data_IF_152840500359
#
_entry.id   IF_152840500359
#
_cell.length_a   1.000
_cell.length_b   1.000
_cell.length_c   1.000
_cell.angle_alpha   90.00
_cell.angle_beta   90.00
_cell.angle_gamma   90.00
#
_symmetry.space_group_name_H-M   'P 1'
#
loop_
_entity.id
_entity.type
_entity.pdbx_description
1 polymer ?
#
# COMPACT_ATOMS: atom_id res chain seq x y z
N UNK A 1 2.57 9.58 -16.80
CA UNK A 1 2.66 9.98 -17.90
C UNK A 1 4.29 9.82 -18.37
N UNK A 2 4.37 8.90 -19.65
CA UNK A 2 5.46 8.74 -20.39
C UNK A 2 6.41 9.62 -20.72
N UNK A 3 7.31 10.04 -20.59
CA UNK A 3 8.36 10.69 -21.01
C UNK A 3 8.73 10.97 -22.30
N UNK A 4 8.05 10.06 -23.30
CA UNK A 4 7.68 10.32 -24.79
C UNK A 4 6.62 11.21 -25.00
N UNK A 5 5.84 11.07 -24.43
CA UNK A 5 4.50 11.68 -24.72
C UNK A 5 4.82 13.61 -24.59
N UNK A 6 5.47 13.60 -23.12
CA UNK A 6 5.68 15.32 -23.01
C UNK A 6 6.83 15.89 -23.98
N UNK A 7 7.75 14.77 -24.64
CA UNK A 7 9.21 15.43 -25.98
C UNK A 7 8.22 15.55 -27.10
N UNK A 8 7.42 14.80 -27.73
CA UNK A 8 6.46 14.89 -28.78
C UNK A 8 6.03 15.87 -28.91
N UNK A 9 4.85 16.55 -27.52
CA UNK A 9 4.36 18.01 -27.51
C UNK A 9 5.13 19.03 -28.42
N UNK A 10 7.05 18.53 -28.09
CA UNK A 10 7.51 19.94 -28.48
C UNK A 10 8.00 20.05 -29.52
N UNK A 11 7.96 19.37 -30.52
CA UNK A 11 8.62 19.66 -31.77
C UNK A 11 9.91 18.88 -32.31
N UNK A 12 10.27 18.21 -31.23
CA UNK A 12 11.18 17.05 -31.20
C UNK A 12 11.63 16.28 -32.71
N UNK A 13 13.29 15.95 -33.05
CA UNK A 13 12.74 15.26 -34.11
C UNK A 13 13.32 13.89 -33.58
N UNK A 14 12.69 12.86 -34.17
CA UNK A 14 12.63 11.70 -33.76
C UNK A 14 14.22 11.36 -33.38
N UNK A 15 15.26 11.86 -34.10
CA UNK A 15 17.19 11.76 -33.21
C UNK A 15 17.00 12.45 -32.46
N UNK A 16 16.57 13.54 -32.08
CA UNK A 16 16.39 14.04 -30.51
C UNK A 16 16.09 13.23 -29.65
N UNK A 17 14.50 12.37 -29.74
CA UNK A 17 14.06 11.70 -28.49
C UNK A 17 14.81 10.77 -28.79
N UNK A 18 15.85 10.14 -29.93
CA UNK A 18 16.18 8.37 -29.36
C UNK A 18 17.62 9.13 -28.60
N UNK A 19 18.12 10.07 -29.01
CA UNK A 19 19.63 10.70 -28.22
C UNK A 19 19.19 10.92 -27.08
N UNK A 20 17.91 11.57 -26.58
CA UNK A 20 17.31 11.96 -25.17
C UNK A 20 17.57 10.49 -24.42
N UNK A 21 16.60 9.63 -24.96
CA UNK A 21 16.30 8.42 -24.28
C UNK A 21 17.55 7.47 -24.21
N UNK A 22 18.51 7.69 -24.52
CA UNK A 22 19.69 6.84 -24.60
C UNK A 22 20.26 7.33 -23.83
N UNK A 23 20.43 8.68 -23.28
CA UNK A 23 21.58 9.39 -22.61
C UNK A 23 20.79 9.03 -20.94
N UNK A 24 19.09 9.11 -21.00
CA UNK A 24 18.62 8.49 -19.43
C UNK A 24 19.01 7.03 -19.20
N UNK A 25 18.57 6.26 -20.62
CA UNK A 25 18.88 4.88 -20.13
C UNK A 25 20.55 4.89 -19.95
N UNK A 26 21.63 5.51 -20.22
CA UNK A 26 22.90 5.64 -19.85
C UNK A 26 23.24 5.71 -18.57
N UNK A 27 22.83 6.84 -18.11
CA UNK A 27 22.43 7.49 -16.69
C UNK A 27 21.89 6.57 -15.94
N UNK A 28 20.62 5.66 -15.97
CA UNK A 28 19.99 4.81 -15.29
C UNK A 28 21.06 3.70 -15.32
N UNK A 29 21.77 3.24 -16.57
CA UNK A 29 22.53 2.06 -16.26
C UNK A 29 23.54 2.23 -15.46
N UNK A 30 23.99 3.23 -15.43
CA UNK A 30 25.58 3.77 -14.78
C UNK A 30 25.16 4.56 -13.60
N UNK A 31 23.87 3.88 -13.14
CA UNK A 31 23.63 4.41 -11.54
C UNK A 31 25.12 3.52 -10.32
N UNK A 32 26.05 4.63 -10.00
CA UNK A 32 27.02 4.26 -9.10
C UNK A 32 26.64 3.03 -8.04
N UNK A 33 27.52 2.68 -7.65
CA UNK A 33 27.39 1.39 -6.70
C UNK A 33 26.42 1.95 -5.58
N UNK A 34 26.84 3.14 -5.01
CA UNK A 34 26.45 4.00 -4.01
C UNK A 34 24.85 3.93 -4.10
N UNK A 35 24.35 4.49 -4.84
CA UNK A 35 22.90 4.60 -5.79
C UNK A 35 22.48 3.36 -5.33
N UNK A 36 22.88 1.95 -5.69
CA UNK A 36 21.83 0.90 -5.53
C UNK A 36 22.16 0.52 -4.38
N UNK A 37 23.15 0.89 -3.15
CA UNK A 37 22.50 0.38 -2.12
C UNK A 37 21.96 1.26 -1.03
N UNK A 38 21.98 2.74 -1.25
CA UNK A 38 20.52 3.27 -0.74
C UNK A 38 19.51 3.12 -1.45
N UNK A 39 19.20 2.29 -2.84
CA UNK A 39 18.07 2.30 -2.78
C UNK A 39 17.72 0.78 -2.16
N UNK A 40 18.37 -0.19 -1.92
CA UNK A 40 18.49 -1.43 -1.04
C UNK A 40 17.53 -0.95 0.36
N UNK A 41 18.88 -0.06 1.18
CA UNK A 41 18.69 0.89 2.33
C UNK A 41 17.20 0.55 2.51
N UNK A 42 16.87 1.65 1.51
CA UNK A 42 15.65 2.34 1.65
C UNK A 42 14.51 1.70 1.41
N UNK A 43 14.54 0.78 0.06
CA UNK A 43 13.54 -0.46 0.30
C UNK A 43 13.10 -0.93 1.86
N UNK A 44 14.38 -1.74 2.39
CA UNK A 44 14.32 -2.13 3.73
C UNK A 44 14.24 -1.45 4.71
N UNK A 45 14.32 -0.08 5.18
CA UNK A 45 14.04 1.06 6.10
C UNK A 45 12.13 0.96 5.87
N UNK A 46 11.44 1.25 4.54
CA UNK A 46 10.29 1.31 4.49
C UNK A 46 9.23 0.17 4.40
N UNK A 47 10.37 -0.89 3.85
CA UNK A 47 9.31 -2.66 4.75
C UNK A 47 8.91 -2.57 5.70
N UNK A 48 10.61 -1.98 6.91
CA UNK A 48 10.63 -2.46 7.99
C UNK A 48 9.33 -0.95 8.63
N UNK A 49 9.42 0.20 8.33
CA UNK A 49 8.80 1.01 8.32
C UNK A 49 6.78 0.27 8.33
N UNK A 50 6.85 0.07 7.31
CA UNK A 50 5.32 -0.74 7.22
C UNK A 50 5.11 -1.92 7.95
N UNK A 51 5.64 -3.07 8.73
CA UNK A 51 5.62 -3.94 9.39
C UNK A 51 5.49 -3.00 10.98
N UNK A 52 6.30 -2.00 11.16
CA UNK A 52 6.27 -1.42 12.29
C UNK A 52 4.74 -0.97 12.51
N UNK A 53 4.38 0.02 11.57
CA UNK A 53 2.99 0.28 11.42
C UNK A 53 2.00 -0.50 11.43
N UNK A 54 2.04 -1.61 10.84
CA UNK A 54 1.08 -2.35 10.96
C UNK A 54 0.97 -2.98 12.45
N UNK A 55 1.90 -3.07 13.45
CA UNK A 55 1.97 -3.66 14.88
C UNK A 55 1.03 -2.65 15.50
N UNK A 56 1.42 -1.26 15.04
CA UNK A 56 1.18 0.28 16.38
C UNK A 56 -0.29 0.21 15.68
N UNK A 57 -1.25 -0.34 14.80
CA UNK A 57 -2.32 -0.31 14.23
C UNK A 57 -3.25 -1.23 15.23
N UNK A 58 -2.94 -2.74 15.29
CA UNK A 58 -3.05 -3.35 16.05
C UNK A 58 -3.05 -3.25 17.41
N UNK A 59 -2.50 -2.72 18.22
CA UNK A 59 -2.23 -1.82 19.50
C UNK A 59 -3.41 -1.02 19.76
N UNK A 60 -3.45 -0.16 18.75
CA UNK A 60 -4.54 1.32 18.60
C UNK A 60 -5.79 0.61 18.76
N UNK A 61 -5.89 -0.08 18.18
CA UNK A 61 -7.34 -0.64 17.73
C UNK A 61 -7.96 -1.64 18.73
N UNK A 62 -7.12 -2.07 20.08
CA UNK A 62 -7.67 -2.65 20.83
C UNK A 62 -8.33 -1.78 21.95
N UNK A 63 -8.26 -0.05 22.47
CA UNK A 63 -8.37 0.62 23.14
C UNK A 63 -9.87 1.22 22.68
N UNK A 64 -10.31 1.10 21.01
CA UNK A 64 -11.25 1.72 20.37
C UNK A 64 -12.51 0.12 20.38
N UNK A 65 -11.82 -1.14 20.38
CA UNK A 65 -12.66 -2.15 20.43
C UNK A 65 -13.21 -2.37 22.14
N UNK A 66 -12.80 -2.01 22.98
CA UNK A 66 -12.80 -1.75 24.54
C UNK A 66 -13.76 -0.84 24.74
N UNK A 67 -13.75 0.44 24.04
CA UNK A 67 -14.60 2.09 24.43
C UNK A 67 -15.60 1.48 23.29
N UNK A 68 -15.68 1.29 22.42
CA UNK A 68 -16.97 1.35 21.57
C UNK A 68 -17.63 -0.03 20.91
N UNK A 69 -18.94 -0.39 21.07
CA UNK A 69 -19.38 -1.44 21.03
C UNK A 69 -20.80 -1.32 19.46
N UNK A 70 -21.12 -1.99 19.06
CA UNK A 70 -22.09 -2.24 18.17
C UNK A 70 -21.87 -1.53 16.53
N UNK A 71 -22.79 -0.53 16.02
CA UNK A 71 -22.57 -0.07 14.79
C UNK A 71 -21.39 0.92 15.16
N UNK A 72 -21.42 1.62 15.80
CA UNK A 72 -19.72 3.18 16.02
C UNK A 72 -18.75 2.42 16.02
N UNK A 73 -18.60 1.54 16.22
CA UNK A 73 -16.87 0.17 16.40
C UNK A 73 -16.84 -0.37 14.94
N UNK A 74 -17.64 -0.76 14.20
CA UNK A 74 -17.73 -1.43 12.52
C UNK A 74 -17.15 0.29 12.07
N UNK A 75 -18.29 1.01 12.25
CA UNK A 75 -17.96 2.58 11.58
C UNK A 75 -16.23 2.80 11.41
N UNK A 76 -16.14 2.74 12.81
CA UNK A 76 -14.55 3.00 12.91
C UNK A 76 -13.59 2.50 12.64
N UNK A 77 -13.92 1.30 12.71
CA UNK A 77 -12.94 -0.07 12.39
C UNK A 77 -13.05 0.65 10.66
N UNK A 78 -13.80 0.59 10.24
CA UNK A 78 -13.46 0.80 8.66
C UNK A 78 -12.60 1.69 8.17
N UNK A 79 -13.29 3.28 8.97
CA UNK A 79 -12.23 4.29 8.88
C UNK A 79 -10.87 4.27 8.75
N UNK A 80 -10.61 3.69 9.87
CA UNK A 80 -9.14 3.13 10.70
C UNK A 80 -8.88 2.80 9.84
N UNK A 81 -9.35 1.11 9.55
CA UNK A 81 -9.02 0.64 8.17
C UNK A 81 -8.54 1.76 6.51
N UNK A 82 -9.12 2.16 6.43
CA UNK A 82 -9.55 3.13 4.75
C UNK A 82 -7.77 3.83 5.00
N UNK A 83 -7.61 4.65 6.61
CA UNK A 83 -6.72 5.18 6.95
C UNK A 83 -5.30 4.92 6.44
N UNK A 84 -5.13 3.76 7.50
CA UNK A 84 -4.04 2.70 7.27
C UNK A 84 -3.71 1.97 6.06
N UNK A 85 -4.74 1.95 5.27
CA UNK A 85 -5.08 1.18 3.71
C UNK A 85 -4.27 1.96 2.84
N UNK A 86 -4.44 3.06 2.98
CA UNK A 86 -4.00 4.24 1.69
C UNK A 86 -2.91 4.75 2.29
N UNK A 87 -2.40 5.05 3.68
CA UNK A 87 -0.83 5.00 4.35
C UNK A 87 0.42 3.94 3.77
N UNK A 88 -0.01 2.44 4.17
CA UNK A 88 0.56 1.43 3.66
C UNK A 88 0.56 1.63 1.93
N UNK A 89 -0.37 1.74 1.19
CA UNK A 89 -0.47 1.78 -0.19
C UNK A 89 0.74 2.98 -0.70
N UNK A 90 0.72 3.71 -0.19
CA UNK A 90 1.57 4.65 -0.58
C UNK A 90 3.20 4.48 -0.14
N UNK A 91 3.49 3.89 1.33
CA UNK A 91 4.48 2.96 1.44
C UNK A 91 4.97 2.30 0.12
N UNK A 92 4.56 1.36 0.04
CA UNK A 92 4.44 0.24 -0.89
C UNK A 92 4.44 0.38 -2.32
N UNK A 93 3.83 1.82 -2.66
CA UNK A 93 4.41 2.75 -3.99
C UNK A 93 5.17 3.26 -4.26
N UNK A 94 6.17 4.06 -3.01
CA UNK A 94 7.37 4.09 -2.99
C UNK A 94 8.37 3.31 -2.90
N UNK A 95 8.32 2.43 -2.44
CA UNK A 95 9.27 1.23 -2.45
C UNK A 95 9.00 0.44 -3.99
N UNK A 96 8.02 0.25 -4.81
CA UNK A 96 7.99 0.30 -6.10
C UNK A 96 8.64 1.16 -7.11
N UNK A 97 8.51 2.12 -6.82
CA UNK A 97 8.95 3.42 -7.41
C UNK A 97 10.52 3.32 -7.44
N UNK A 98 11.54 2.57 -6.32
CA UNK A 98 12.70 2.43 -6.05
C UNK A 98 13.24 0.98 -7.02
N UNK A 99 11.85 0.26 -6.96
CA UNK A 99 12.62 -1.10 -8.31
C UNK A 99 11.61 -1.59 -8.75
N UNK A 100 11.06 -1.15 -9.62
CA UNK A 100 10.24 -1.37 -10.66
C UNK A 100 9.53 -3.21 -11.14
N UNK A 101 10.53 -3.61 -10.65
CA UNK A 101 10.67 -5.16 -11.70
C UNK A 101 9.65 -5.92 -10.55
N UNK A 102 9.45 -5.77 -9.34
CA UNK A 102 8.71 -6.34 -8.04
C UNK A 102 7.30 -6.19 -7.89
N UNK A 103 6.84 -5.68 -9.12
CA UNK A 103 5.30 -5.20 -8.36
C UNK A 103 4.23 -6.43 -7.70
N UNK A 104 4.54 -7.35 -8.19
CA UNK A 104 3.51 -8.67 -7.42
C UNK A 104 4.07 -8.86 -6.29
N UNK A 105 5.54 -8.06 -5.63
CA UNK A 105 5.52 -8.21 -3.94
C UNK A 105 4.64 -7.66 -3.23
N UNK A 106 4.65 -6.70 -4.07
CA UNK A 106 3.48 -5.61 -2.81
C UNK A 106 1.82 -5.79 -2.44
N UNK A 107 1.83 -6.71 -3.34
CA UNK A 107 0.01 -6.78 -3.41
C UNK A 107 0.07 -7.94 -2.64
N UNK A 108 1.20 -8.72 -2.43
CA UNK A 108 1.76 -10.08 -1.41
C UNK A 108 1.46 -9.77 -0.04
N UNK A 109 2.66 -8.78 -0.06
CA UNK A 109 2.81 -7.73 1.25
C UNK A 109 1.54 -7.08 2.34
N UNK A 110 0.91 -6.53 1.31
CA UNK A 110 -0.38 -5.75 1.47
C UNK A 110 -1.55 -6.79 2.23
N UNK A 111 -1.77 -8.20 1.16
CA UNK A 111 -2.41 -9.20 1.88
C UNK A 111 -2.00 -9.90 3.20
N UNK A 112 -0.95 -10.06 3.20
CA UNK A 112 0.08 -10.62 4.49
C UNK A 112 -0.10 -10.09 5.71
N UNK A 113 0.20 -9.07 5.52
CA UNK A 113 -0.23 -7.68 6.80
C UNK A 113 -1.95 -8.06 7.58
N UNK A 114 -2.56 -7.50 6.47
CA UNK A 114 -4.04 -7.86 6.47
C UNK A 114 -4.26 -8.69 7.01
N UNK A 115 -3.98 -10.40 7.11
CA UNK A 115 -3.99 -11.63 7.84
C UNK A 115 -3.26 -11.48 9.00
N UNK A 116 -2.26 -10.68 9.19
CA UNK A 116 -1.48 -10.78 10.19
C UNK A 116 -2.25 -9.77 11.16
N UNK A 117 -2.76 -8.51 10.88
CA UNK A 117 -3.89 -7.92 12.05
C UNK A 117 -5.30 -8.42 12.30
N UNK A 118 -5.40 -9.08 11.34
CA UNK A 118 -6.65 -9.95 12.06
C UNK A 118 -6.54 -11.37 13.08
N UNK A 119 -5.08 -12.35 12.62
CA UNK A 119 -4.63 -12.61 13.62
C UNK A 119 -4.43 -11.97 15.30
N UNK A 120 -4.08 -11.26 15.09
CA UNK A 120 -3.46 -10.17 15.71
C UNK A 120 -4.82 -9.73 16.78
N UNK A 121 -5.58 -9.31 16.41
CA UNK A 121 -6.69 -8.18 16.75
C UNK A 121 -7.70 -9.39 17.51
N UNK A 122 -8.05 -10.41 16.61
CA UNK A 122 -8.70 -11.67 17.16
C UNK A 122 -8.29 -11.99 18.44
N UNK A 123 -7.01 -12.58 18.36
CA UNK A 123 -6.65 -13.31 19.76
C UNK A 123 -6.26 -12.13 20.81
N UNK A 124 -5.82 -11.22 20.72
CA UNK A 124 -5.61 -9.68 21.99
C UNK A 124 -7.00 -9.62 22.32
N UNK A 125 -8.38 -9.20 21.62
CA UNK A 125 -9.13 -8.92 22.00
C UNK A 125 -9.76 -10.37 22.52
N UNK A 126 -9.60 -11.27 22.27
CA UNK A 126 -10.25 -12.37 23.11
C UNK A 126 -9.32 -12.39 24.41
N UNK A 127 -8.11 -12.62 24.48
CA UNK A 127 -7.47 -12.49 25.49
C UNK A 127 -8.04 -11.48 26.49
N UNK A 128 -8.17 -9.89 25.94
CA UNK A 128 -7.90 -9.02 26.67
C UNK A 128 -9.77 -9.43 27.48
N UNK A 129 -10.47 -9.73 26.45
CA UNK A 129 -12.14 -10.21 27.14
C UNK A 129 -11.86 -10.93 28.10
N UNK A 130 -11.01 -12.09 28.44
CA UNK A 130 -11.05 -13.24 29.09
C UNK A 130 -10.50 -12.48 30.31
N UNK A 131 -9.69 -11.87 30.58
CA UNK A 131 -8.84 -10.94 31.59
C UNK A 131 -9.92 -10.14 31.92
N UNK A 132 -10.40 -9.21 31.07
CA UNK A 132 -11.46 -8.51 32.19
C UNK A 132 -12.53 -8.94 32.39
N UNK A 133 -13.30 -9.78 32.22
CA UNK A 133 -14.47 -10.82 32.43
C UNK A 133 -15.24 -9.84 31.86
N UNK A 134 -15.46 -9.30 30.52
CA UNK A 134 -15.96 -9.29 29.99
C UNK A 134 -17.27 -9.89 29.59
N UNK A 135 -18.46 -10.16 29.50
CA UNK A 135 -19.25 -10.94 28.64
C UNK A 135 -19.74 -10.51 27.14
N UNK A 136 -19.14 -8.87 26.82
CA UNK A 136 -19.37 -8.56 25.58
C UNK A 136 -18.49 -9.33 24.42
N UNK A 137 -19.09 -10.04 23.74
CA UNK A 137 -18.12 -10.76 22.99
C UNK A 137 -18.78 -10.04 21.69
N UNK A 138 -17.01 -9.52 21.20
CA UNK A 138 -17.11 -8.99 19.88
C UNK A 138 -17.38 -10.50 18.54
N UNK A 139 -18.13 -10.34 17.68
CA UNK A 139 -18.05 -11.58 16.62
C UNK A 139 -16.64 -10.94 16.13
N UNK A 140 -15.49 -11.71 16.35
CA UNK A 140 -14.47 -11.48 15.36
C UNK A 140 -14.60 -11.38 14.10
N UNK A 141 -15.06 -12.31 13.12
CA UNK A 141 -15.48 -12.12 12.12
C UNK A 141 -15.58 -10.82 11.24
N UNK A 142 -17.06 -10.32 12.26
CA UNK A 142 -17.22 -9.09 11.76
C UNK A 142 -16.37 -7.81 12.14
N UNK A 143 -16.05 -7.99 13.02
CA UNK A 143 -14.28 -7.13 13.24
C UNK A 143 -13.77 -6.83 12.50
N UNK A 144 -13.19 -8.07 11.93
CA UNK A 144 -12.11 -7.91 10.69
C UNK A 144 -12.28 -7.93 9.49
N UNK A 145 -13.75 -8.57 9.21
CA UNK A 145 -14.26 -7.81 7.41
C UNK A 145 -14.86 -6.42 7.77
N UNK A 146 -15.05 -5.90 8.75
CA UNK A 146 -15.69 -4.03 8.51
C UNK A 146 -14.16 -3.30 8.81
N UNK A 147 -12.43 -3.97 9.14
CA UNK A 147 -11.51 -3.86 9.28
C UNK A 147 -10.91 -3.59 7.68
N UNK A 148 -10.77 -4.96 7.37
CA UNK A 148 -10.20 -5.58 6.04
C UNK A 148 -10.42 -4.78 5.31
N UNK A 149 -12.10 -4.65 5.12
CA UNK A 149 -12.95 -4.07 4.24
C UNK A 149 -12.66 -2.55 3.82
N UNK A 150 -12.42 -1.90 5.03
CA UNK A 150 -11.69 -0.65 5.08
C UNK A 150 -10.28 -0.65 4.35
N UNK A 151 -9.55 -0.90 4.82
CA UNK A 151 -7.52 -1.57 4.24
C UNK A 151 -7.66 -2.04 3.05
N UNK A 152 -8.55 -2.48 2.78
CA UNK A 152 -8.43 -3.20 1.25
C UNK A 152 -8.66 -2.06 0.16
N UNK A 153 -9.90 -1.19 0.25
CA UNK A 153 -10.06 -0.49 0.05
C UNK A 153 -9.97 0.28 -1.08
N UNK A 154 -8.71 1.00 -0.27
CA UNK A 154 -7.63 2.00 -1.44
C UNK A 154 -7.21 1.43 -2.40
N UNK A 155 -6.59 1.21 -1.65
CA UNK A 155 -6.04 -0.59 -2.89
C UNK A 155 -6.75 -1.10 -4.73
N UNK A 156 -7.52 -1.61 -3.82
CA UNK A 156 -8.53 -1.68 -5.05
C UNK A 156 -9.11 -0.42 -5.89
N UNK A 157 -9.10 0.81 -5.22
CA UNK A 157 -9.44 1.45 -5.90
C UNK A 157 -8.36 2.23 -6.87
N UNK A 158 -7.13 2.37 -6.09
CA UNK A 158 -5.61 2.57 -6.99
C UNK A 158 -5.49 1.98 -8.00
N UNK A 159 -5.54 0.79 -7.91
CA UNK A 159 -5.37 -0.69 -9.18
C UNK A 159 -6.76 -0.13 -10.37
N UNK A 160 -7.80 0.07 -9.97
CA UNK A 160 -8.58 0.17 -11.12
C UNK A 160 -8.38 1.63 -11.76
N UNK A 161 -8.05 2.58 -11.02
CA UNK A 161 -8.11 3.93 -11.52
C UNK A 161 -6.52 3.51 -12.20
N UNK A 162 -5.46 2.94 -12.27
CA UNK A 162 -4.47 2.76 -13.01
C UNK A 162 -4.55 1.54 -14.18
N UNK A 163 -6.01 0.54 -13.95
CA UNK A 163 -5.85 -0.04 -15.22
C UNK A 163 -6.28 0.68 -16.36
N UNK A 164 -7.70 1.58 -15.52
CA UNK A 164 -8.22 2.93 -16.76
C UNK A 164 -7.48 3.81 -17.33
N UNK A 165 -7.03 4.18 -16.79
CA UNK A 165 -5.69 5.28 -17.61
C UNK A 165 -4.60 4.54 -18.80
N UNK A 166 -4.64 3.42 -18.69
CA UNK A 166 -3.61 2.54 -19.18
C UNK A 166 -4.69 2.14 -20.21
N UNK A 167 -5.92 1.70 -20.22
CA UNK A 167 -6.80 1.55 -21.36
C UNK A 167 -6.98 2.93 -22.08
N UNK A 168 -6.98 4.13 -21.85
CA UNK A 168 -7.28 5.28 -22.47
C UNK A 168 -5.91 5.51 -23.22
N UNK A 169 -4.92 5.24 -22.54
CA UNK A 169 -3.47 5.27 -23.32
C UNK A 169 -3.37 4.85 -25.05
N UNK A 170 -4.00 3.60 -24.85
CA UNK A 170 -4.12 2.11 -26.10
C UNK A 170 -4.90 3.23 -27.10
N UNK A 171 -6.26 3.33 -26.56
CA UNK A 171 -7.20 4.42 -27.65
C UNK A 171 -6.76 5.28 -28.42
N UNK A 172 -6.15 6.18 -28.02
CA UNK A 172 -5.34 7.25 -28.47
C UNK A 172 -4.75 7.41 -29.61
N UNK A 173 -3.89 6.06 -30.00
CA UNK A 173 -2.83 5.45 -31.16
C UNK A 173 -3.30 4.44 -31.93
N UNK A 174 -5.14 3.81 -32.07
CA UNK A 174 -4.93 3.29 -32.60
C UNK A 174 -6.10 4.24 -33.75
#
# INVERSE_FOLDING_TARGET
MKLEEKIKKKRWTKSEINQTLNILRSAEKQKTPLIKFFDTIVYGVALLIAIIGNFIVSVVIVPILIALTGFPLYFTLFFVGISFGALLYTVIKMVEAINPKKNLIAGLIIASLALINIYMITNLTNKLELQMGLTKFHDPILVSIAYAGGYILPYIFFLIKEQINHRKTLNTYS
#
